data_IF_498212810887
#
_entry.id   IF_498212810887
#
_cell.length_a   1.000
_cell.length_b   1.000
_cell.length_c   1.000
_cell.angle_alpha   90.00
_cell.angle_beta   90.00
_cell.angle_gamma   90.00
#
_symmetry.space_group_name_H-M   'P 1'
#
loop_
_entity.id
_entity.type
_entity.pdbx_description
1 polymer ?
#
# COMPACT_ATOMS: atom_id res chain seq x y z
N UNK A 1 9.75 -13.17 -3.83
CA UNK A 1 8.69 -12.40 -4.94
C UNK A 1 8.10 -13.78 -5.62
N UNK A 2 6.47 -14.25 -4.60
CA UNK A 2 5.40 -15.22 -5.41
C UNK A 2 5.21 -15.58 -6.23
N UNK A 3 4.56 -14.03 -6.65
CA UNK A 3 3.67 -14.55 -7.78
C UNK A 3 4.39 -14.16 -8.94
N UNK A 4 3.93 -14.88 -9.94
CA UNK A 4 4.40 -15.45 -11.29
C UNK A 4 4.51 -14.03 -12.12
N UNK A 5 5.18 -14.35 -12.95
CA UNK A 5 4.69 -12.78 -13.98
C UNK A 5 3.94 -13.59 -14.68
N UNK A 6 3.66 -14.08 -15.07
CA UNK A 6 2.70 -15.34 -15.91
C UNK A 6 1.36 -15.39 -15.47
N UNK A 7 1.08 -15.57 -14.37
CA UNK A 7 -0.33 -15.19 -13.68
C UNK A 7 -1.46 -14.93 -13.72
N UNK A 8 -2.12 -14.79 -14.83
CA UNK A 8 -3.59 -14.38 -15.17
C UNK A 8 -4.59 -14.34 -14.58
N UNK A 9 -4.81 -13.01 -14.43
CA UNK A 9 -6.61 -12.96 -13.23
C UNK A 9 -7.57 -12.46 -14.96
N UNK A 10 -8.40 -13.49 -14.02
CA UNK A 10 -9.42 -13.81 -15.30
C UNK A 10 -10.92 -12.26 -14.27
N UNK A 11 -10.10 -11.44 -15.42
CA UNK A 11 -11.83 -10.32 -15.46
C UNK A 11 -13.36 -10.72 -15.65
N UNK A 12 -14.01 -10.09 -15.11
CA UNK A 12 -15.62 -10.05 -15.68
C UNK A 12 -15.80 -10.50 -16.96
N UNK A 13 -15.18 -9.96 -17.83
CA UNK A 13 -15.57 -9.86 -19.00
C UNK A 13 -15.16 -11.52 -19.70
N UNK A 14 -14.44 -12.32 -18.86
CA UNK A 14 -13.59 -13.41 -19.02
C UNK A 14 -12.50 -13.37 -19.67
N UNK A 15 -11.77 -12.03 -19.95
CA UNK A 15 -10.45 -11.71 -20.85
C UNK A 15 -9.46 -12.05 -19.69
N UNK A 16 -8.47 -12.76 -19.90
CA UNK A 16 -7.14 -12.52 -19.53
C UNK A 16 -6.17 -11.82 -19.09
N UNK A 17 -6.08 -11.17 -17.87
CA UNK A 17 -4.65 -9.92 -17.56
C UNK A 17 -3.97 -10.69 -16.99
N UNK A 18 -2.24 -10.51 -17.68
CA UNK A 18 -1.14 -11.48 -16.90
C UNK A 18 -0.74 -10.15 -16.23
N UNK A 19 -0.43 -10.17 -14.55
CA UNK A 19 0.12 -9.57 -13.98
C UNK A 19 1.17 -9.20 -14.42
N UNK A 20 2.24 -9.09 -15.31
CA UNK A 20 3.12 -8.50 -15.74
C UNK A 20 2.04 -6.92 -16.81
N UNK A 21 1.40 -7.00 -17.16
CA UNK A 21 1.10 -6.18 -18.04
C UNK A 21 0.53 -5.27 -16.90
N UNK A 22 -0.70 -6.05 -15.85
CA UNK A 22 -1.03 -4.99 -14.96
C UNK A 22 -0.65 -4.07 -14.01
N UNK A 23 0.54 -4.86 -13.34
CA UNK A 23 1.71 -4.51 -12.60
C UNK A 23 2.81 -3.77 -13.45
N UNK A 24 2.61 -3.30 -14.43
CA UNK A 24 3.77 -3.23 -15.34
C UNK A 24 4.79 -2.16 -14.66
N UNK A 25 4.32 -1.13 -13.66
CA UNK A 25 5.18 0.05 -13.21
C UNK A 25 6.20 -0.40 -12.01
N UNK A 26 5.32 -1.19 -11.56
CA UNK A 26 6.00 -2.12 -10.16
C UNK A 26 7.40 -3.19 -11.29
N UNK A 27 7.08 -3.74 -11.71
CA UNK A 27 8.08 -4.43 -12.73
C UNK A 27 9.69 -3.72 -13.42
N UNK A 28 8.81 -2.57 -13.62
CA UNK A 28 9.69 -1.35 -14.48
C UNK A 28 10.48 -0.65 -13.19
N UNK A 29 10.04 -0.45 -12.15
CA UNK A 29 10.26 0.62 -11.15
C UNK A 29 11.70 -0.56 -10.22
N UNK A 30 10.89 -1.60 -10.29
CA UNK A 30 12.34 -3.08 -9.71
C UNK A 30 13.60 -3.21 -10.96
N UNK A 31 12.87 -2.82 -11.91
CA UNK A 31 14.50 -3.67 -13.03
C UNK A 31 15.16 -2.32 -12.96
N UNK A 32 14.77 -0.85 -12.80
CA UNK A 32 15.46 0.18 -13.03
C UNK A 32 16.16 0.62 -11.53
N UNK A 33 15.78 0.52 -10.93
CA UNK A 33 16.66 0.33 -9.34
C UNK A 33 17.62 -0.53 -9.24
N UNK A 34 17.20 -2.21 -9.64
CA UNK A 34 18.11 -2.72 -9.91
C UNK A 34 19.57 -2.76 -10.69
N UNK A 35 18.97 -2.48 -12.07
CA UNK A 35 20.42 -1.61 -12.35
C UNK A 35 20.54 -0.53 -12.17
N UNK A 36 20.62 0.29 -11.54
CA UNK A 36 20.95 1.88 -10.63
C UNK A 36 20.40 2.04 -9.93
N UNK A 37 20.92 1.53 -8.47
CA UNK A 37 20.48 2.20 -7.41
C UNK A 37 20.72 3.38 -6.59
N UNK A 38 21.47 4.26 -7.57
CA UNK A 38 21.95 5.59 -7.21
C UNK A 38 21.40 6.69 -8.63
N UNK A 39 20.00 7.06 -8.00
CA UNK A 39 19.38 7.62 -8.98
C UNK A 39 19.18 9.19 -8.63
N UNK A 40 19.00 9.97 -9.56
CA UNK A 40 18.24 11.11 -8.78
C UNK A 40 16.92 11.53 -8.55
N UNK A 41 16.63 12.03 -7.69
CA UNK A 41 15.16 11.78 -7.30
C UNK A 41 14.29 12.72 -8.28
N UNK A 42 14.64 13.81 -8.54
CA UNK A 42 14.47 14.68 -9.49
C UNK A 42 14.20 14.02 -10.60
N UNK A 43 14.95 13.48 -11.49
CA UNK A 43 14.94 12.60 -13.07
C UNK A 43 14.11 11.48 -12.85
N UNK A 44 13.56 10.75 -12.10
CA UNK A 44 12.95 9.96 -11.52
C UNK A 44 11.88 10.32 -11.40
N UNK A 45 11.14 11.12 -10.98
CA UNK A 45 9.86 12.27 -11.09
C UNK A 45 9.68 12.73 -12.62
N UNK A 46 10.50 13.52 -13.52
CA UNK A 46 10.39 13.30 -14.42
C UNK A 46 10.12 12.18 -15.54
N UNK A 47 11.01 11.20 -15.33
CA UNK A 47 10.44 10.21 -16.27
C UNK A 47 9.90 9.73 -16.18
N UNK A 48 8.82 9.38 -14.25
CA UNK A 48 8.09 8.49 -14.14
C UNK A 48 6.39 9.53 -14.29
N UNK A 49 6.67 11.06 -14.65
CA UNK A 49 5.46 11.74 -15.03
C UNK A 49 5.46 11.75 -16.53
N UNK A 50 6.88 11.48 -17.55
CA UNK A 50 6.33 11.18 -18.74
C UNK A 50 6.17 9.98 -18.71
N UNK A 51 6.27 9.11 -18.73
CA UNK A 51 5.77 7.83 -19.09
C UNK A 51 4.36 7.36 -18.56
N UNK A 52 4.07 7.99 -17.35
CA UNK A 52 2.45 7.54 -17.01
C UNK A 52 1.65 8.88 -17.80
N UNK A 53 1.95 10.08 -18.48
CA UNK A 53 1.45 10.97 -19.03
C UNK A 53 1.11 10.25 -20.53
N UNK A 54 2.42 9.52 -21.12
CA UNK A 54 2.25 8.69 -22.78
C UNK A 54 1.46 7.65 -22.15
N UNK A 55 1.56 6.95 -20.88
CA UNK A 55 0.52 5.85 -21.52
C UNK A 55 -0.63 5.80 -20.99
N UNK A 56 -1.20 6.64 -20.30
CA UNK A 56 -2.50 7.56 -19.99
C UNK A 56 -3.10 8.79 -21.00
N UNK A 57 -2.09 9.06 -21.83
CA UNK A 57 -2.68 10.28 -22.81
C UNK A 57 -2.83 11.09 -21.87
N UNK A 58 -1.98 12.01 -21.00
CA UNK A 58 -2.59 12.99 -19.92
C UNK A 58 -0.98 14.02 -19.91
N UNK A 59 -1.13 14.72 -19.66
CA UNK A 59 0.30 15.71 -19.60
C UNK A 59 1.14 15.43 -18.26
N UNK A 60 2.54 15.53 -18.68
CA UNK A 60 3.60 15.48 -17.66
C UNK A 60 3.09 16.04 -16.29
N UNK A 61 2.19 16.93 -16.58
CA UNK A 61 1.79 17.66 -14.66
C UNK A 61 0.82 16.96 -14.20
N UNK A 62 -0.07 16.36 -15.10
CA UNK A 62 -1.33 15.72 -14.51
C UNK A 62 -0.83 14.30 -14.40
N UNK A 63 -0.10 13.61 -14.76
CA UNK A 63 0.85 12.79 -14.64
C UNK A 63 1.26 12.17 -12.72
N UNK A 64 1.34 14.05 -12.77
CA UNK A 64 2.67 13.69 -11.37
C UNK A 64 1.44 13.68 -10.38
N UNK A 65 -0.01 13.65 -10.68
CA UNK A 65 -0.91 13.39 -9.74
C UNK A 65 -1.58 12.01 -9.38
N UNK A 66 -1.00 10.89 -10.87
CA UNK A 66 -0.94 9.65 -10.55
C UNK A 66 0.10 8.85 -10.42
N UNK A 67 1.12 9.34 -10.46
CA UNK A 67 2.61 9.28 -9.69
C UNK A 67 2.69 9.34 -8.15
N UNK A 68 1.85 11.07 -7.68
CA UNK A 68 1.72 11.01 -6.34
C UNK A 68 0.77 9.73 -5.67
N UNK A 69 -0.28 9.27 -6.59
CA UNK A 69 -0.91 8.38 -5.75
C UNK A 69 -0.27 7.15 -5.58
N UNK A 70 0.10 6.51 -6.36
CA UNK A 70 1.48 5.40 -6.44
C UNK A 70 2.36 5.68 -5.22
N UNK A 71 2.97 6.92 -4.84
CA UNK A 71 3.66 6.96 -3.88
C UNK A 71 3.04 6.95 -2.66
N UNK A 72 2.10 7.57 -2.58
CA UNK A 72 1.35 7.70 -1.34
C UNK A 72 0.41 6.38 -0.65
N UNK A 73 -0.16 5.72 -1.90
CA UNK A 73 -0.78 4.44 -1.46
C UNK A 73 0.64 3.83 -1.29
N UNK A 74 1.77 3.58 -1.89
CA UNK A 74 2.74 2.54 -1.53
C UNK A 74 3.60 2.78 -0.13
N UNK A 75 3.05 3.68 0.39
CA UNK A 75 3.60 3.96 1.93
C UNK A 75 2.75 2.91 3.11
N UNK A 76 1.40 2.58 2.75
CA UNK A 76 0.50 2.18 3.73
C UNK A 76 0.75 0.85 4.08
N UNK A 77 0.87 -0.21 2.92
CA UNK A 77 1.45 -1.74 3.25
C UNK A 77 2.86 -1.69 3.69
N UNK A 78 3.85 -1.14 3.89
CA UNK A 78 5.07 -1.00 4.76
C UNK A 78 4.75 -0.60 6.09
N UNK A 79 4.18 0.55 6.37
CA UNK A 79 3.81 0.73 7.44
C UNK A 79 3.20 0.03 8.53
N UNK A 80 1.93 -0.11 7.68
CA UNK A 80 1.17 -1.32 8.76
C UNK A 80 2.00 -2.72 8.74
N UNK A 81 2.67 -3.26 7.83
CA UNK A 81 3.45 -4.63 8.24
C UNK A 81 4.48 -4.61 8.97
N UNK A 82 5.38 -3.29 9.10
CA UNK A 82 5.96 -3.42 9.88
C UNK A 82 5.87 -3.17 11.43
N UNK A 83 4.57 -2.49 11.38
CA UNK A 83 4.77 -2.59 13.13
C UNK A 83 3.52 -3.10 13.22
N UNK A 84 2.32 -4.02 12.58
CA UNK A 84 1.41 -4.94 13.15
C UNK A 84 1.63 -6.79 12.26
N UNK A 85 2.86 -7.21 11.52
CA UNK A 85 2.90 -8.00 10.70
C UNK A 85 4.27 -8.52 10.96
N UNK A 86 5.24 -7.88 11.54
CA UNK A 86 6.50 -8.51 11.70
C UNK A 86 6.86 -8.99 13.20
N UNK A 87 7.52 -10.51 13.20
CA UNK A 87 7.89 -11.25 14.51
C UNK A 87 9.09 -11.10 14.62
N UNK A 88 9.75 -11.63 15.73
CA UNK A 88 11.03 -11.55 16.38
C UNK A 88 11.31 -12.99 16.03
N UNK A 89 12.36 -13.63 15.03
CA UNK A 89 12.82 -15.00 14.67
C UNK A 89 11.82 -15.24 13.31
N UNK A 90 10.89 -14.36 13.37
CA UNK A 90 9.78 -14.86 11.67
C UNK A 90 10.52 -14.64 11.16
N UNK A 91 10.88 -15.49 9.31
CA UNK A 91 10.97 -14.84 8.24
C UNK A 91 9.78 -14.60 7.32
N UNK A 92 8.64 -15.22 8.04
CA UNK A 92 7.15 -14.90 6.72
C UNK A 92 6.58 -14.04 7.26
N UNK A 93 6.52 -12.54 6.88
CA UNK A 93 5.95 -11.33 7.23
C UNK A 93 4.61 -11.94 7.07
N UNK A 94 3.27 -11.76 7.37
CA UNK A 94 2.10 -11.26 6.47
C UNK A 94 2.02 -11.00 5.55
N UNK A 95 1.58 -11.30 4.59
CA UNK A 95 1.17 -9.97 3.49
C UNK A 95 -0.20 -9.69 3.40
N UNK A 96 -0.39 -8.53 3.15
CA UNK A 96 -1.07 -7.48 3.53
C UNK A 96 -2.75 -8.08 3.15
N UNK A 97 -3.32 -8.99 2.09
CA UNK A 97 -3.94 -10.10 1.75
C UNK A 97 -4.25 -10.95 2.76
N UNK A 98 -2.98 -11.81 3.50
CA UNK A 98 -3.41 -12.37 4.82
C UNK A 98 -3.83 -11.56 6.29
N UNK A 99 -3.80 -10.49 6.58
CA UNK A 99 -4.17 -9.58 7.38
C UNK A 99 -6.03 -9.52 6.87
N UNK A 100 -6.21 -9.16 5.60
CA UNK A 100 -7.75 -8.66 5.42
C UNK A 100 -8.27 -10.32 5.62
N UNK A 101 -7.67 -11.21 5.50
CA UNK A 101 -8.18 -12.74 5.42
C UNK A 101 -8.68 -12.95 7.07
N UNK A 102 -7.92 -12.50 7.76
CA UNK A 102 -7.94 -12.84 9.45
C UNK A 102 -8.94 -11.89 9.90
N UNK A 103 -8.90 -10.53 8.91
CA UNK A 103 -10.04 -9.15 9.79
C UNK A 103 -11.63 -10.16 9.30
N UNK A 104 -11.59 -10.62 8.13
CA UNK A 104 -13.17 -11.12 7.15
C UNK A 104 -13.56 -12.16 8.03
N UNK A 105 -12.18 -12.83 8.37
CA UNK A 105 -13.49 -14.34 9.12
C UNK A 105 -12.38 -14.78 10.02
N UNK A 106 -12.81 -14.42 11.45
CA UNK A 106 -12.22 -14.73 12.53
C UNK A 106 -12.56 -15.95 12.63
N UNK A 107 -12.93 -16.43 12.70
CA UNK A 107 -13.37 -18.59 12.86
C UNK A 107 -12.90 -19.15 12.24
N UNK A 108 -12.12 -18.86 10.85
CA UNK A 108 -10.99 -19.46 10.05
C UNK A 108 -9.70 -19.80 10.45
N UNK A 109 -9.41 -18.46 11.74
CA UNK A 109 -7.72 -17.87 11.90
C UNK A 109 -7.59 -17.59 12.63
N UNK A 110 -6.94 -18.22 14.03
CA UNK A 110 -6.30 -17.90 14.84
C UNK A 110 -6.09 -16.12 15.32
N UNK A 111 -6.11 -15.65 15.68
CA UNK A 111 -5.68 -13.79 16.00
C UNK A 111 -4.36 -14.28 15.48
N UNK A 112 -3.96 -13.85 14.58
CA UNK A 112 -2.33 -14.04 14.22
C UNK A 112 -1.29 -13.36 15.47
N UNK A 113 -0.74 -13.95 16.59
CA UNK A 113 0.22 -12.98 17.69
C UNK A 113 1.34 -11.95 16.86
N UNK A 114 1.38 -11.93 16.05
CA UNK A 114 2.31 -10.66 15.35
C UNK A 114 1.23 -9.75 15.46
N UNK A 115 0.29 -9.23 15.08
CA UNK A 115 -0.91 -8.45 15.39
C UNK A 115 -0.89 -7.56 16.36
N UNK A 116 -0.51 -8.28 17.42
CA UNK A 116 -0.18 -6.97 18.62
C UNK A 116 1.12 -7.73 19.55
N UNK A 117 1.90 -8.49 19.02
CA UNK A 117 3.31 -8.66 19.47
C UNK A 117 4.39 -8.27 18.30
N UNK A 118 3.84 -7.46 17.58
CA UNK A 118 4.71 -7.38 16.41
C UNK A 118 6.07 -5.93 16.72
N UNK A 119 6.93 -6.81 16.40
CA UNK A 119 8.41 -5.52 16.83
C UNK A 119 8.97 -4.94 15.73
N UNK A 120 8.24 -3.60 15.46
CA UNK A 120 8.68 -2.68 14.73
C UNK A 120 10.02 -2.41 15.53
N UNK A 121 10.89 -1.79 14.55
CA UNK A 121 12.36 -1.54 14.98
C UNK A 121 12.78 -0.31 16.21
N UNK A 122 11.69 0.31 16.28
CA UNK A 122 11.63 1.83 17.61
C UNK A 122 10.12 1.98 17.85
N UNK A 123 9.62 1.38 18.73
CA UNK A 123 8.08 1.91 19.36
C UNK A 123 7.48 0.11 20.04
N UNK A 124 6.24 1.18 20.51
CA UNK A 124 5.51 0.09 21.03
C UNK A 124 4.63 -0.98 20.27
N UNK A 125 4.45 -1.87 20.66
CA UNK A 125 4.05 -3.24 20.32
C UNK A 125 2.34 -2.58 20.64
N UNK A 126 1.42 -3.16 20.17
CA UNK A 126 0.11 -2.67 20.40
C UNK A 126 -0.43 -3.49 21.80
N UNK A 127 0.09 -4.15 22.26
CA UNK A 127 -0.33 -4.94 23.64
C UNK A 127 0.05 -4.33 25.02
N UNK A 128 1.82 -3.50 24.34
CA UNK A 128 2.36 -2.46 25.22
C UNK A 128 1.88 -1.08 25.04
N UNK A 129 1.58 -0.95 24.02
CA UNK A 129 0.02 0.13 24.31
C UNK A 129 -1.05 0.62 25.22
N UNK A 130 -1.26 -0.68 24.80
CA UNK A 130 -2.82 -1.27 25.94
C UNK A 130 -2.37 -1.34 27.57
N UNK A 131 -1.44 -1.82 27.72
CA UNK A 131 -1.07 -2.41 28.86
C UNK A 131 -0.67 -0.81 29.40
N UNK A 132 0.30 0.32 29.20
CA UNK A 132 0.51 1.66 29.30
C UNK A 132 -0.44 2.62 29.08
N UNK A 133 -1.71 2.93 28.42
CA UNK A 133 -2.56 3.38 28.57
C UNK A 133 -3.28 2.93 29.52
N UNK A 134 -3.50 1.50 29.82
CA UNK A 134 -4.50 0.96 31.32
C UNK A 134 -3.71 1.14 32.21
N UNK A 135 -2.32 1.47 32.42
CA UNK A 135 -1.53 1.95 33.74
C UNK A 135 -1.61 2.97 34.10
N UNK A 136 -2.12 3.57 32.80
CA UNK A 136 -1.73 5.49 32.81
C UNK A 136 0.19 5.80 32.77
N UNK A 137 1.09 4.75 32.27
CA UNK A 137 2.01 4.95 32.08
C UNK A 137 2.33 6.06 30.98
N UNK A 138 3.80 7.06 30.49
CA UNK A 138 4.00 7.27 29.79
C UNK A 138 4.12 6.53 28.45
N UNK A 139 3.87 6.89 27.26
CA UNK A 139 4.54 6.15 26.04
C UNK A 139 5.56 6.87 25.26
N UNK A 140 6.38 5.50 24.68
CA UNK A 140 7.90 6.52 23.88
C UNK A 140 8.01 5.64 22.36
N UNK A 141 8.89 6.33 21.68
CA UNK A 141 8.84 5.66 20.55
C UNK A 141 7.91 5.72 19.48
N UNK A 142 7.28 4.82 18.51
CA UNK A 142 6.71 4.65 17.13
C UNK A 142 5.32 4.36 17.83
N UNK A 143 4.16 5.01 17.98
CA UNK A 143 2.86 4.27 18.34
C UNK A 143 1.96 3.98 17.57
N UNK A 144 1.78 2.51 17.61
CA UNK A 144 0.48 2.14 16.73
C UNK A 144 -0.64 3.02 16.26
N UNK A 145 -1.24 3.62 17.30
CA UNK A 145 -2.00 4.55 16.15
C UNK A 145 -1.51 5.61 15.75
N UNK A 146 -0.36 6.28 15.97
CA UNK A 146 0.11 7.03 15.13
C UNK A 146 0.47 6.91 13.59
N UNK A 147 0.73 5.14 13.61
CA UNK A 147 0.88 4.34 12.26
C UNK A 147 -0.24 4.32 11.29
N UNK A 148 -1.50 4.11 12.06
CA UNK A 148 -2.81 4.12 11.27
C UNK A 148 -2.98 5.57 11.02
N UNK A 149 -2.70 6.33 11.85
CA UNK A 149 -3.06 7.75 11.34
C UNK A 149 -2.24 8.15 10.09
N UNK A 150 -0.98 7.89 10.43
CA UNK A 150 0.02 7.88 8.86
C UNK A 150 -0.77 7.27 7.58
N UNK A 151 -0.66 6.41 8.20
CA UNK A 151 -1.69 5.06 6.51
C UNK A 151 -2.64 6.05 6.31
N UNK A 152 -3.69 6.35 7.04
CA UNK A 152 -5.31 7.42 6.79
C UNK A 152 -4.59 8.04 6.23
N UNK A 153 -3.89 8.91 6.28
CA UNK A 153 -3.46 10.54 5.55
C UNK A 153 -3.15 10.07 4.11
N UNK A 154 -1.79 8.94 4.07
CA UNK A 154 -1.65 8.61 2.89
C UNK A 154 -2.62 7.98 2.06
N UNK A 155 -3.60 7.11 2.42
CA UNK A 155 -4.95 6.61 1.72
C UNK A 155 -5.34 8.06 1.41
N UNK A 156 -6.04 8.64 2.32
CA UNK A 156 -6.96 9.76 1.42
C UNK A 156 -5.91 10.66 0.88
N UNK A 157 -4.38 11.06 0.73
CA UNK A 157 -3.85 11.45 -0.65
C UNK A 157 -3.77 10.80 -1.64
N UNK A 158 -3.67 9.36 -1.66
CA UNK A 158 -3.58 8.44 -3.25
C UNK A 158 -5.26 9.07 -3.45
N UNK A 159 -6.26 8.87 -3.00
CA UNK A 159 -7.44 8.82 -3.34
C UNK A 159 -7.54 10.53 -3.89
N UNK A 160 -7.16 11.39 -3.42
CA UNK A 160 -7.00 12.97 -3.41
C UNK A 160 -6.24 13.14 -4.68
N UNK A 161 -5.57 12.68 -5.16
CA UNK A 161 -4.76 12.86 -6.44
C UNK A 161 -5.10 11.81 -7.24
N UNK A 162 -5.58 10.64 -7.43
CA UNK A 162 -5.78 9.85 -8.33
C UNK A 162 -7.52 10.64 -8.88
N UNK A 163 -8.46 10.86 -8.12
CA UNK A 163 -9.50 11.63 -8.59
C UNK A 163 -8.85 12.84 -9.18
N UNK A 164 -8.66 13.58 -8.67
CA UNK A 164 -8.22 14.92 -9.33
C UNK A 164 -7.30 14.76 -10.98
N UNK A 165 -6.75 13.71 -10.64
CA UNK A 165 -6.10 13.06 -12.80
C UNK A 165 -7.37 12.64 -13.45
N UNK A 166 -8.59 11.86 -12.52
CA UNK A 166 -9.29 11.23 -13.73
C UNK A 166 -9.95 12.13 -14.64
N UNK A 167 -10.09 13.50 -15.06
CA UNK A 167 -10.72 14.11 -15.59
C UNK A 167 -9.84 14.56 -17.03
N UNK A 168 -8.24 14.04 -17.14
CA UNK A 168 -7.37 14.73 -17.46
C UNK A 168 -6.93 13.54 -18.64
N UNK A 169 -7.42 12.37 -18.28
CA UNK A 169 -6.96 10.66 -18.36
C UNK A 169 -7.71 10.64 -19.87
N UNK A 170 -6.94 10.45 -21.30
CA UNK A 170 -7.39 9.87 -22.27
C UNK A 170 -7.60 8.82 -23.52
N UNK A 171 -6.03 8.09 -22.49
CA UNK A 171 -5.63 6.82 -22.80
C UNK A 171 -5.90 5.90 -22.04
N UNK A 172 -6.34 4.55 -21.90
CA UNK A 172 -5.84 3.29 -21.35
C UNK A 172 -6.92 3.27 -19.85
N UNK A 173 -8.58 4.40 -20.55
CA UNK A 173 -9.57 4.57 -19.29
C UNK A 173 -9.78 3.70 -18.60
N UNK A 174 -9.74 2.37 -18.91
CA UNK A 174 -10.56 0.92 -18.20
C UNK A 174 -9.57 0.21 -17.16
N UNK A 175 -7.91 0.69 -17.48
CA UNK A 175 -6.54 0.62 -16.66
C UNK A 175 -6.68 1.70 -15.53
N UNK A 176 -6.90 2.87 -16.28
CA UNK A 176 -6.79 3.90 -14.92
C UNK A 176 -7.77 3.76 -14.01
N UNK A 177 -9.38 3.39 -14.64
CA UNK A 177 -10.27 2.85 -13.80
C UNK A 177 -10.03 2.36 -12.63
N UNK A 178 -9.66 1.26 -12.96
CA UNK A 178 -9.20 0.01 -11.99
C UNK A 178 -7.95 0.74 -10.91
N UNK A 179 -7.10 1.25 -11.64
CA UNK A 179 -6.04 1.87 -10.77
C UNK A 179 -6.70 2.98 -9.84
N UNK A 180 -7.91 3.45 -9.96
CA UNK A 180 -8.31 4.88 -9.29
C UNK A 180 -9.43 3.86 -8.61
N UNK A 181 -9.99 2.78 -8.79
CA UNK A 181 -10.50 1.56 -7.38
C UNK A 181 -9.99 1.33 -6.64
N UNK A 182 -8.55 0.76 -7.24
CA UNK A 182 -7.55 0.49 -6.19
C UNK A 182 -6.93 1.26 -4.94
N UNK A 183 -6.93 2.47 -5.68
CA UNK A 183 -6.28 3.79 -4.88
C UNK A 183 -7.71 3.70 -3.76
N UNK A 184 -8.54 3.82 -4.07
CA UNK A 184 -10.07 3.95 -2.61
C UNK A 184 -10.05 2.34 -1.85
N UNK A 185 -9.61 1.44 -2.66
CA UNK A 185 -9.26 0.36 -1.82
C UNK A 185 -8.77 0.14 -0.66
N UNK A 186 -7.28 0.61 -1.03
CA UNK A 186 -6.45 0.69 -0.14
C UNK A 186 -6.66 1.69 0.67
N UNK A 187 -7.39 3.06 0.53
CA UNK A 187 -7.74 3.89 1.52
C UNK A 187 -8.90 3.19 2.65
N UNK A 188 -10.10 2.42 1.82
CA UNK A 188 -11.39 1.67 2.82
C UNK A 188 -10.47 0.85 3.42
N UNK A 189 -9.52 0.05 3.05
CA UNK A 189 -8.42 -0.74 3.81
C UNK A 189 -7.90 0.23 4.98
N UNK A 190 -7.17 1.22 4.74
CA UNK A 190 -6.56 2.24 6.45
C UNK A 190 -8.00 2.35 7.36
N UNK A 191 -8.74 2.54 6.84
CA UNK A 191 -10.45 2.70 7.89
C UNK A 191 -10.49 1.61 8.44
N UNK A 192 -10.94 0.56 8.35
CA UNK A 192 -11.10 -0.44 8.48
C UNK A 192 -10.19 -1.16 9.85
N UNK A 193 -8.73 -1.28 8.96
CA UNK A 193 -7.69 -1.44 10.08
C UNK A 193 -7.58 -0.57 11.14
N UNK A 194 -8.17 0.94 11.09
CA UNK A 194 -8.06 1.75 12.36
C UNK A 194 -9.19 1.51 13.11
N UNK A 195 -10.08 0.78 12.73
CA UNK A 195 -11.60 0.38 13.38
C UNK A 195 -10.83 -1.24 14.33
N UNK A 196 -10.18 -1.57 13.72
CA UNK A 196 -9.61 -3.12 14.04
C UNK A 196 -8.66 -2.50 15.30
N UNK A 197 -7.68 -2.02 15.11
CA UNK A 197 -6.91 -1.48 15.92
C UNK A 197 -7.51 -1.08 17.17
N UNK A 198 -8.43 0.01 17.44
CA UNK A 198 -9.04 0.37 18.10
C UNK A 198 -9.94 -0.54 19.04
N UNK A 199 -10.54 -1.34 18.35
CA UNK A 199 -11.44 -2.38 19.36
C UNK A 199 -10.82 -3.36 20.18
#
# INVERSE_FOLDING_TARGET
IWDWPYTADKLPDGKREFQLDRDWIWYQTWGRYAWNCRRDRSQEIDYWNHQLGKFYGTSDENAGLIREAYEESGEIAPKLLRRFGITEGNRQTLLLGMFMSQFVNPYKYTIYPGFYESCGPEGEKLIEYVEKEWKKQPHAGELPLDIIAQAIEHGDKAVAAIDKAANSVSANKDEFARLQNDMHCYREFTYAFNLKVKA
#
